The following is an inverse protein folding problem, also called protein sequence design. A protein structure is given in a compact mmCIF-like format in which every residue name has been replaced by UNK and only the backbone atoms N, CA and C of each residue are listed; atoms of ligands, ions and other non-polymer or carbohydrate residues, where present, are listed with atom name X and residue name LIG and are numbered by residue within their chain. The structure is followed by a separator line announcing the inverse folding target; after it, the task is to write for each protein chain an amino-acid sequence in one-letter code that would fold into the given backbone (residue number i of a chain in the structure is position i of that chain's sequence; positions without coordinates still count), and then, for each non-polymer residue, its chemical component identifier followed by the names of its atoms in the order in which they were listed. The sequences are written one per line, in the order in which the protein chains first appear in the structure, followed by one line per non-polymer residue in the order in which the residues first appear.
data_IF_814594496671
#
_entry.id   IF_814594496671
#
_cell.length_a   1.000
_cell.length_b   1.000
_cell.length_c   1.000
_cell.angle_alpha   90.00
_cell.angle_beta   90.00
_cell.angle_gamma   90.00
#
_symmetry.space_group_name_H-M   'P 1'
#
loop_
_entity.id
_entity.type
_entity.pdbx_description
1 polymer ?
#
# COMPACT_ATOMS: atom_id res chain seq x y z
N UNK A 1 2.60 -44.99 0.46
CA UNK A 1 3.23 -44.15 1.58
C UNK A 1 3.80 -43.22 0.90
N UNK A 2 4.47 -42.95 -0.25
CA UNK A 2 5.45 -42.19 -0.46
C UNK A 2 4.60 -40.55 -0.55
N UNK A 3 4.21 -40.37 -1.53
CA UNK A 3 3.21 -39.42 -2.15
C UNK A 3 3.06 -38.33 -0.72
N UNK A 4 2.04 -39.14 0.04
CA UNK A 4 2.06 -38.17 1.39
C UNK A 4 3.32 -37.36 1.82
N UNK A 5 4.67 -38.01 1.66
CA UNK A 5 5.91 -37.38 2.23
C UNK A 5 5.75 -36.23 1.78
N UNK A 6 6.00 -36.41 0.13
CA UNK A 6 6.31 -35.74 -1.05
C UNK A 6 5.03 -34.37 -0.84
N UNK A 7 4.11 -34.70 -0.47
CA UNK A 7 3.11 -33.32 -0.20
C UNK A 7 2.99 -32.86 0.52
N UNK A 8 3.47 -33.32 2.22
CA UNK A 8 3.67 -32.94 3.01
C UNK A 8 5.08 -32.00 2.86
N UNK A 9 5.93 -32.68 2.38
CA UNK A 9 7.20 -31.85 2.39
C UNK A 9 7.25 -30.65 1.81
N UNK A 10 6.66 -30.53 0.48
CA UNK A 10 5.90 -29.08 -0.11
C UNK A 10 5.13 -28.10 0.53
N UNK A 11 4.16 -28.71 0.93
CA UNK A 11 3.37 -27.73 1.95
C UNK A 11 4.56 -27.43 3.06
N UNK A 12 5.27 -27.85 3.76
CA UNK A 12 6.06 -27.21 4.55
C UNK A 12 7.33 -26.61 4.02
N UNK A 13 7.20 -26.59 2.19
CA UNK A 13 8.26 -25.50 1.82
C UNK A 13 7.61 -24.61 1.38
N UNK A 14 6.47 -24.85 0.90
CA UNK A 14 5.53 -23.09 1.16
C UNK A 14 5.47 -22.74 2.29
N UNK A 15 5.21 -22.93 3.27
CA UNK A 15 5.29 -22.51 4.85
C UNK A 15 6.76 -22.21 5.45
N UNK A 16 7.57 -22.20 4.79
CA UNK A 16 8.70 -21.03 4.02
C UNK A 16 8.54 -19.90 3.68
N UNK A 17 7.44 -19.46 4.04
CA UNK A 17 7.79 -18.08 3.36
C UNK A 17 8.80 -17.46 3.08
N UNK A 18 8.88 -17.11 1.70
CA UNK A 18 10.36 -16.40 1.02
C UNK A 18 10.26 -15.35 2.45
N UNK A 19 11.53 -14.93 3.05
CA UNK A 19 11.75 -13.90 3.10
C UNK A 19 12.23 -13.03 2.30
N UNK A 20 11.56 -12.48 1.99
CA UNK A 20 12.28 -11.17 0.79
C UNK A 20 12.16 -9.77 1.76
N UNK A 21 13.18 -9.21 1.51
CA UNK A 21 13.61 -7.83 1.78
C UNK A 21 13.30 -6.69 0.85
N UNK A 22 12.03 -5.86 1.32
CA UNK A 22 11.82 -5.34 0.23
C UNK A 22 12.52 -3.81 0.55
N UNK A 23 12.02 -2.61 -0.27
CA UNK A 23 13.01 -1.74 -0.63
C UNK A 23 11.85 -0.85 -1.33
N UNK A 24 11.20 0.58 -0.68
CA UNK A 24 10.27 1.66 -1.39
C UNK A 24 11.03 2.31 -0.98
N UNK A 25 11.07 3.77 -2.02
CA UNK A 25 11.91 4.79 -2.41
C UNK A 25 10.93 5.72 -3.00
N UNK A 26 10.65 6.96 -2.54
CA UNK A 26 9.60 8.16 -3.22
C UNK A 26 10.35 9.22 -3.55
N UNK A 27 10.16 9.74 -4.82
CA UNK A 27 10.88 11.00 -5.38
C UNK A 27 9.72 12.25 -5.16
N UNK A 28 9.22 12.75 -5.95
CA UNK A 28 8.30 13.56 -6.10
C UNK A 28 6.83 13.19 -5.95
N UNK A 29 6.65 11.99 -5.45
CA UNK A 29 5.57 11.52 -4.76
C UNK A 29 5.72 11.02 -3.75
N UNK A 30 4.21 10.70 -2.88
CA UNK A 30 3.82 9.55 -1.66
C UNK A 30 3.66 8.38 -2.19
N UNK A 31 4.09 7.60 -0.87
CA UNK A 31 3.67 6.51 -0.81
C UNK A 31 2.83 5.80 0.61
N UNK A 32 1.87 4.95 0.23
CA UNK A 32 1.03 4.15 1.41
C UNK A 32 1.13 2.58 1.65
N UNK A 33 2.18 2.61 2.03
CA UNK A 33 2.60 1.07 2.82
C UNK A 33 1.73 0.01 4.03
N UNK A 34 1.25 -0.86 3.76
CA UNK A 34 0.43 -1.63 4.97
C UNK A 34 1.52 -2.82 4.95
N UNK A 35 2.04 -2.89 6.41
CA UNK A 35 3.19 -3.67 6.50
C UNK A 35 2.67 -5.47 6.80
N UNK A 36 3.47 -6.25 7.08
CA UNK A 36 2.73 -7.60 6.99
C UNK A 36 2.28 -7.76 8.85
N UNK A 37 2.83 -6.71 9.62
CA UNK A 37 1.72 -6.78 10.77
C UNK A 37 0.36 -6.02 11.00
N UNK A 38 0.34 -5.59 9.97
CA UNK A 38 -0.86 -4.62 9.22
C UNK A 38 -0.89 -3.36 9.97
N UNK A 39 0.58 -2.77 10.87
CA UNK A 39 0.63 -1.51 10.45
C UNK A 39 1.12 -0.89 9.12
N UNK A 40 0.68 0.71 9.46
CA UNK A 40 0.50 1.28 8.07
C UNK A 40 2.01 2.79 8.24
N UNK A 41 2.40 2.69 6.96
CA UNK A 41 3.83 3.80 6.71
C UNK A 41 3.42 4.39 5.90
N UNK A 42 3.31 5.92 5.79
CA UNK A 42 3.36 7.06 5.03
C UNK A 42 4.53 7.42 4.53
N UNK A 43 4.90 7.52 3.33
CA UNK A 43 6.71 7.71 3.33
C UNK A 43 6.37 9.33 2.36
N UNK A 44 6.72 10.37 3.09
CA UNK A 44 6.85 11.49 2.48
C UNK A 44 7.71 11.36 1.01
N UNK A 45 7.76 12.42 -0.20
CA UNK A 45 8.48 13.11 -0.97
C UNK A 45 10.00 12.46 -0.25
N UNK A 46 11.21 11.82 -1.59
CA UNK A 46 12.34 11.79 -1.15
C UNK A 46 12.27 10.83 0.09
N UNK A 47 11.81 10.20 0.39
CA UNK A 47 11.96 9.38 1.57
C UNK A 47 12.38 7.76 0.69
N UNK A 48 12.61 7.01 2.13
CA UNK A 48 13.06 5.56 2.12
C UNK A 48 12.11 4.54 3.09
N UNK A 49 11.78 3.42 2.78
CA UNK A 49 11.43 2.57 3.81
C UNK A 49 11.80 1.25 3.06
N UNK A 50 12.86 0.61 4.21
CA UNK A 50 13.09 -0.53 3.65
C UNK A 50 12.83 -2.00 5.27
N UNK A 51 12.34 -3.07 4.80
CA UNK A 51 11.96 -4.13 5.57
C UNK A 51 11.44 -5.02 5.03
N UNK A 52 11.06 -6.23 6.01
CA UNK A 52 11.19 -7.62 5.70
C UNK A 52 10.31 -8.32 5.36
N UNK A 53 10.03 -8.79 4.12
CA UNK A 53 7.94 -9.19 4.06
C UNK A 53 8.20 -10.66 4.83
N UNK A 54 7.76 -11.17 6.05
CA UNK A 54 8.40 -12.30 6.78
C UNK A 54 6.84 -11.79 8.06
N UNK A 55 6.31 -12.72 8.15
CA UNK A 55 5.08 -12.82 9.41
C UNK A 55 5.74 -12.55 10.53
N UNK A 56 5.71 -11.67 11.67
CA UNK A 56 6.06 -11.40 12.85
C UNK A 56 7.43 -10.25 12.66
N UNK A 57 7.81 -10.12 11.72
CA UNK A 57 9.07 -8.93 11.53
C UNK A 57 8.38 -7.56 11.59
N UNK A 58 8.86 -7.01 12.56
CA UNK A 58 8.23 -5.60 13.29
C UNK A 58 9.69 -4.54 13.28
N UNK A 59 10.34 -4.47 12.02
CA UNK A 59 11.56 -4.20 12.32
C UNK A 59 11.80 -2.93 10.63
N UNK A 60 11.38 -1.82 10.81
CA UNK A 60 12.20 -1.13 9.29
C UNK A 60 13.13 -0.48 9.62
N UNK A 61 13.39 0.63 8.83
CA UNK A 61 14.54 1.16 7.84
C UNK A 61 14.23 2.25 7.31
N UNK A 62 14.77 3.37 7.82
CA UNK A 62 14.06 4.55 7.02
C UNK A 62 15.20 5.65 6.23
N UNK A 63 15.24 6.62 5.72
CA UNK A 63 15.52 7.83 5.37
C UNK A 63 14.17 8.68 4.94
N UNK A 64 14.90 9.91 4.96
CA UNK A 64 13.68 11.09 4.75
C UNK A 64 12.90 11.18 5.57
N UNK A 65 11.58 11.50 5.51
CA UNK A 65 9.84 11.39 5.99
C UNK A 65 8.78 10.33 6.12
N UNK A 66 8.32 9.84 7.23
CA UNK A 66 7.23 8.49 7.48
C UNK A 66 6.56 9.13 8.43
N UNK A 67 5.75 8.90 8.42
CA UNK A 67 4.37 8.48 9.14
C UNK A 67 4.16 7.46 9.21
N UNK A 68 3.80 6.58 11.30
CA UNK A 68 3.49 5.72 11.16
C UNK A 68 2.28 5.34 11.99
N UNK A 69 1.35 4.10 11.56
CA UNK A 69 0.20 4.09 12.43
C UNK A 69 0.73 2.64 13.17
N UNK A 70 1.30 2.44 14.14
CA UNK A 70 1.79 0.83 14.67
C UNK A 70 0.09 0.10 15.15
N UNK A 71 0.08 -0.97 15.18
CA UNK A 71 -0.82 -1.76 15.39
C UNK A 71 0.02 -2.07 16.79
N UNK A 72 -1.32 -2.19 18.02
CA UNK A 72 -0.50 -2.07 19.43
C UNK A 72 -0.57 -4.04 19.44
N UNK A 73 0.69 -4.02 20.16
CA UNK A 73 1.12 -5.40 20.44
C UNK A 73 1.80 -5.74 21.24
N UNK A 74 2.24 -6.88 22.08
CA UNK A 74 3.29 -6.75 23.35
C UNK A 74 4.95 -6.79 22.76
N UNK A 75 5.09 -7.29 21.16
CA UNK A 75 6.75 -6.84 20.89
C UNK A 75 6.35 -5.49 20.38
N UNK A 76 8.23 -5.21 20.54
CA UNK A 76 7.85 -3.76 20.10
C UNK A 76 8.25 -3.41 18.18
N UNK A 77 8.01 -2.62 18.22
CA UNK A 77 7.79 -2.55 16.57
C UNK A 77 9.24 -1.10 16.61
N UNK A 78 10.00 -1.74 15.86
CA UNK A 78 11.50 -0.51 15.83
C UNK A 78 11.75 0.00 14.61
N UNK A 79 11.81 1.24 14.37
CA UNK A 79 12.17 1.81 13.11
C UNK A 79 13.91 2.27 13.34
N UNK A 80 14.38 2.11 12.35
CA UNK A 80 15.64 2.37 12.41
C UNK A 80 16.13 3.39 11.49
N UNK A 81 16.88 5.08 11.90
CA UNK A 81 16.93 5.84 10.84
C UNK A 81 18.61 5.87 10.68
N UNK A 82 18.92 7.24 10.29
CA UNK A 82 20.38 7.18 10.05
C UNK A 82 21.36 7.18 11.36
N UNK A 83 20.99 8.04 12.35
CA UNK A 83 21.33 8.16 13.76
C UNK A 83 21.03 7.83 14.80
N UNK A 84 19.96 6.69 15.04
CA UNK A 84 19.33 6.36 16.26
C UNK A 84 18.33 5.65 15.55
N UNK A 85 17.37 4.86 16.64
CA UNK A 85 16.09 3.91 17.00
C UNK A 85 14.76 4.36 17.56
N UNK A 86 13.84 4.40 17.17
CA UNK A 86 12.56 4.61 17.64
C UNK A 86 11.91 2.96 18.27
N UNK A 87 11.44 3.10 19.28
CA UNK A 87 11.13 1.82 19.92
C UNK A 87 9.61 1.78 20.34
N UNK A 88 8.51 1.27 19.62
CA UNK A 88 7.44 1.50 20.27
C UNK A 88 6.35 0.47 20.34
N UNK A 89 5.29 0.10 21.03
CA UNK A 89 4.36 -0.88 20.99
C UNK A 89 2.95 -0.95 20.23
N UNK A 90 2.52 0.17 20.02
CA UNK A 90 1.55 0.74 19.03
C UNK A 90 1.25 2.52 19.24
N UNK A 91 1.44 2.94 18.75
CA UNK A 91 1.92 4.22 18.78
C UNK A 91 1.71 5.22 17.12
N UNK A 92 1.22 6.56 17.09
CA UNK A 92 0.64 6.83 15.87
C UNK A 92 2.24 8.07 16.01
N UNK A 93 3.03 8.42 15.02
CA UNK A 93 4.00 9.52 15.17
C UNK A 93 4.72 9.60 13.81
N UNK A 94 5.32 10.44 13.62
CA UNK A 94 6.27 10.93 12.52
C UNK A 94 7.61 10.69 12.83
N UNK A 95 8.68 9.91 12.32
CA UNK A 95 9.58 9.97 12.31
C UNK A 95 10.87 11.08 11.13
N UNK A 96 11.47 12.01 10.68
CA UNK A 96 12.26 12.29 9.74
C UNK A 96 13.84 12.18 10.42
N UNK A 97 14.72 11.46 9.08
CA UNK A 97 16.25 11.12 9.72
C UNK A 97 16.53 11.59 8.37
N UNK A 98 17.60 12.28 8.38
CA UNK A 98 18.37 12.24 7.01
C UNK A 98 19.95 12.10 8.48
N UNK A 99 21.32 11.91 7.47
CA UNK A 99 22.47 12.25 8.05
C UNK A 99 22.94 12.93 9.43
N UNK A 100 22.62 13.88 9.28
CA UNK A 100 23.12 15.21 9.80
C UNK A 100 21.82 15.27 11.28
N UNK A 101 20.13 15.16 10.95
CA UNK A 101 19.34 15.01 12.33
C UNK A 101 18.28 13.73 12.39
N UNK A 102 17.89 14.05 13.76
CA UNK A 102 16.91 12.61 13.73
C UNK A 102 15.54 13.28 14.72
N UNK A 103 14.24 13.84 14.43
CA UNK A 103 13.38 14.15 14.65
C UNK A 103 12.23 12.78 14.82
N UNK A 104 11.50 13.22 16.13
CA UNK A 104 10.67 12.00 16.28
C UNK A 104 9.54 12.82 16.84
N UNK A 105 8.32 13.05 16.18
CA UNK A 105 7.26 13.14 16.82
C UNK A 105 6.02 12.62 17.32
N UNK A 106 5.27 12.34 18.28
CA UNK A 106 4.36 11.68 18.71
C UNK A 106 3.07 12.10 18.88
N UNK A 107 2.26 11.50 18.13
CA UNK A 107 0.71 12.01 17.74
C UNK A 107 0.06 11.41 19.05
N UNK A 108 -0.21 10.22 19.33
CA UNK A 108 -0.85 9.56 19.67
C UNK A 108 0.02 8.10 20.69
N UNK A 109 -0.18 7.70 22.00
CA UNK A 109 0.94 6.72 22.35
C UNK A 109 2.14 7.24 23.01
N UNK A 110 3.40 6.03 22.98
CA UNK A 110 4.64 6.66 23.91
C UNK A 110 5.65 6.02 22.74
N UNK A 111 6.88 6.73 22.33
CA UNK A 111 8.01 6.35 21.88
C UNK A 111 9.23 6.63 23.01
N UNK A 112 10.01 5.32 22.80
CA UNK A 112 11.68 5.56 22.96
C UNK A 112 12.42 5.74 21.80
N UNK A 113 13.22 6.86 22.28
CA UNK A 113 13.81 7.21 20.98
C UNK A 113 15.48 7.04 21.83
N UNK A 114 15.99 6.67 20.85
CA UNK A 114 17.41 5.73 21.34
C UNK A 114 18.61 6.44 20.41
N UNK A 115 19.61 7.62 20.75
CA UNK A 115 20.40 7.70 19.67
C UNK A 115 22.01 7.66 20.59
N UNK A 116 23.00 7.10 20.06
CA UNK A 116 23.96 7.02 20.98
C UNK A 116 23.70 5.58 22.19
N UNK A 117 24.42 6.29 23.13
CA UNK A 117 24.18 6.28 24.25
C UNK A 117 23.24 6.53 25.18
N UNK A 118 22.40 7.59 24.33
CA UNK A 118 21.21 8.13 24.99
C UNK A 118 19.95 7.79 24.60
N UNK A 119 18.90 7.77 26.17
CA UNK A 119 17.64 7.31 25.64
C UNK A 119 16.86 8.35 25.86
N UNK A 120 15.77 8.58 25.41
CA UNK A 120 14.31 9.01 25.59
C UNK A 120 13.11 9.08 25.78
N UNK A 121 11.98 8.69 26.77
CA UNK A 121 10.55 8.42 26.59
C UNK A 121 9.98 9.67 26.12
N UNK A 122 9.11 9.62 25.45
CA UNK A 122 8.33 10.26 24.63
C UNK A 122 6.89 10.40 24.97
N UNK A 123 5.60 10.80 24.87
CA UNK A 123 4.43 11.01 24.62
C UNK A 123 4.04 11.57 23.92
N UNK A 124 2.44 10.75 23.56
CA UNK A 124 1.71 12.07 22.80
C UNK A 124 1.47 13.60 22.92
N UNK A 125 1.63 14.50 21.83
CA UNK A 125 1.93 16.02 21.67
C UNK A 125 3.22 16.37 22.09
N UNK A 126 4.09 15.59 22.13
CA UNK A 126 5.78 15.61 22.53
C UNK A 126 6.53 15.62 20.89
N UNK A 127 7.80 15.96 21.27
CA UNK A 127 8.96 15.50 20.06
C UNK A 127 9.94 15.21 21.32
N UNK A 128 10.69 14.68 20.26
CA UNK A 128 12.38 14.50 20.45
C UNK A 128 13.49 14.94 19.08
N UNK A 129 14.29 15.16 19.50
CA UNK A 129 15.30 15.91 18.33
C UNK A 129 16.62 15.23 18.87
N UNK A 130 17.12 15.32 18.07
CA UNK A 130 18.67 15.01 17.36
C UNK A 130 19.38 16.02 17.11
N UNK A 131 21.00 16.42 17.01
CA UNK A 131 21.47 16.42 16.28
C UNK A 131 23.20 16.00 16.15
N UNK A 132 23.65 15.34 14.90
CA UNK A 132 24.79 14.43 14.55
C UNK A 132 25.67 15.47 15.78
N UNK A 133 26.36 14.99 16.79
CA UNK A 133 27.59 15.82 17.55
C UNK A 133 26.96 16.50 19.11
N UNK A 134 25.79 16.36 19.17
CA UNK A 134 25.42 17.39 20.05
C UNK A 134 25.26 16.35 21.26
N UNK A 135 25.33 16.57 22.77
CA UNK A 135 25.44 15.88 23.81
C UNK A 135 24.42 15.60 24.51
N UNK A 136 23.06 15.69 23.96
CA UNK A 136 21.55 15.57 24.13
C UNK A 136 20.72 15.63 23.55
N UNK A 137 19.59 14.56 23.83
CA UNK A 137 18.52 14.73 23.41
C UNK A 137 17.48 16.09 23.15
N UNK A 138 16.78 16.90 22.54
CA UNK A 138 16.53 17.72 22.96
C UNK A 138 14.70 17.30 22.73
N UNK A 139 13.94 17.65 23.78
CA UNK A 139 12.60 17.69 23.60
C UNK A 139 11.60 19.08 23.62
N UNK A 140 10.66 18.88 23.10
CA UNK A 140 9.42 20.09 23.10
C UNK A 140 7.79 19.29 22.39
N UNK A 141 7.28 20.78 21.97
CA UNK A 141 5.83 19.92 21.64
C UNK A 141 5.96 19.59 20.19
N UNK A 142 4.90 18.89 19.84
CA UNK A 142 5.63 18.67 18.39
C UNK A 142 4.90 19.76 17.76
N UNK A 143 5.28 19.72 16.47
CA UNK A 143 4.82 21.02 15.42
C UNK A 143 3.99 20.05 14.54
N UNK A 144 3.49 19.15 14.45
CA UNK A 144 2.46 18.38 13.66
C UNK A 144 2.76 18.79 12.33
N UNK A 145 3.93 19.22 12.08
CA UNK A 145 4.07 19.59 10.35
C UNK A 145 3.51 18.44 9.20
N UNK A 146 3.81 17.33 9.98
CA UNK A 146 3.71 16.00 8.84
C UNK A 146 2.24 16.07 8.67
N UNK A 147 1.67 16.66 9.78
CA UNK A 147 0.12 16.86 9.05
C UNK A 147 -0.22 17.90 7.77
N UNK A 148 0.61 18.53 7.46
CA UNK A 148 0.59 19.40 6.42
C UNK A 148 0.42 18.28 5.05
N UNK A 149 1.61 17.74 4.94
CA UNK A 149 1.39 16.58 3.67
C UNK A 149 0.76 15.83 3.75
N UNK A 150 0.27 14.82 4.65
CA UNK A 150 -0.64 14.36 4.90
C UNK A 150 -1.56 14.70 4.46
N UNK A 151 -2.32 16.07 4.51
CA UNK A 151 -3.78 16.57 3.96
C UNK A 151 -3.62 16.53 2.51
N UNK A 152 -2.27 17.09 1.68
CA UNK A 152 -1.95 17.39 0.42
C UNK A 152 -2.09 15.56 -0.30
N UNK A 153 -1.38 14.42 0.70
CA UNK A 153 -1.48 13.36 0.23
C UNK A 153 -3.04 12.58 -0.41
N UNK A 154 -3.97 13.33 1.04
CA UNK A 154 -5.55 12.85 0.59
C UNK A 154 -6.12 13.57 0.11
N UNK A 155 -5.61 14.80 -0.59
CA UNK A 155 -6.36 15.54 -1.84
C UNK A 155 -5.57 14.98 -2.98
N UNK A 156 -4.53 14.72 -3.30
CA UNK A 156 -3.98 13.60 -4.43
C UNK A 156 -4.76 11.92 -4.67
N UNK A 157 -5.03 11.40 -3.58
CA UNK A 157 -5.77 10.40 -3.76
C UNK A 157 -7.32 10.56 -3.87
N UNK A 158 -7.60 11.55 -3.47
CA UNK A 158 -8.90 11.87 -4.01
C UNK A 158 -9.46 12.27 -5.80
N UNK A 159 -8.40 12.62 -5.97
CA UNK A 159 -8.09 13.23 -7.23
C UNK A 159 -7.81 11.77 -8.25
N UNK A 160 -7.37 11.04 -8.11
CA UNK A 160 -6.89 9.46 -8.50
C UNK A 160 -8.09 9.00 -8.26
N UNK A 161 -9.08 8.62 -7.31
CA UNK A 161 -10.23 8.08 -7.31
C UNK A 161 -11.40 8.63 -8.31
N UNK A 162 -11.02 9.92 -8.91
CA UNK A 162 -11.91 10.21 -9.16
C UNK A 162 -11.60 10.32 -10.84
N UNK A 163 -10.13 10.22 -11.07
CA UNK A 163 -10.33 10.03 -12.57
C UNK A 163 -10.40 8.51 -12.52
N UNK A 164 -9.76 7.70 -11.70
CA UNK A 164 -10.01 6.04 -12.24
C UNK A 164 -11.67 5.80 -12.30
N UNK A 165 -12.72 6.67 -11.67
CA UNK A 165 -14.10 5.94 -11.70
C UNK A 165 -14.91 6.91 -13.19
N UNK A 166 -14.11 7.93 -13.80
CA UNK A 166 -14.53 8.48 -14.81
C UNK A 166 -14.07 8.09 -16.12
N UNK A 167 -12.85 7.02 -16.21
CA UNK A 167 -12.12 6.48 -17.02
C UNK A 167 -12.87 5.08 -16.65
N UNK A 168 -13.25 4.59 -15.90
CA UNK A 168 -13.56 3.40 -15.69
C UNK A 168 -15.29 3.55 -15.90
N UNK A 169 -16.19 4.89 -16.12
CA UNK A 169 -17.63 5.53 -16.78
C UNK A 169 -16.95 4.93 -18.35
N UNK A 170 -15.91 5.67 -19.03
CA UNK A 170 -15.54 5.73 -20.19
C UNK A 170 -15.50 4.20 -20.60
N UNK A 171 -14.61 3.66 -20.45
CA UNK A 171 -15.01 1.97 -21.20
C UNK A 171 -16.57 1.02 -20.72
N UNK A 172 -17.09 1.93 -19.40
CA UNK A 172 -18.86 1.60 -19.76
C UNK A 172 -19.19 1.62 -20.99
N UNK A 173 -19.44 3.18 -21.25
CA UNK A 173 -20.26 3.59 -22.09
C UNK A 173 -19.44 2.78 -23.58
N UNK A 174 -18.15 2.85 -23.66
CA UNK A 174 -17.89 2.60 -25.23
C UNK A 174 -17.86 0.86 -25.06
N UNK A 175 -18.37 0.03 -24.37
CA UNK A 175 -18.84 -1.04 -24.03
C UNK A 175 -19.99 -1.77 -24.44
N UNK A 176 -20.76 -0.82 -23.78
CA UNK A 176 -22.24 -0.78 -24.03
C UNK A 176 -22.68 -0.39 -25.48
N UNK A 177 -22.26 0.91 -25.76
CA UNK A 177 -22.43 1.04 -27.24
C UNK A 177 -21.90 0.11 -28.46
N UNK A 178 -20.61 -0.91 -28.26
CA UNK A 178 -20.24 -2.02 -28.80
C UNK A 178 -21.29 -2.66 -28.90
N UNK A 179 -21.97 -3.80 -27.48
CA UNK A 179 -23.05 -3.78 -27.49
C UNK A 179 -23.88 -4.20 -28.48
N UNK A 180 -25.06 -2.69 -28.05
CA UNK A 180 -25.37 -2.67 -29.15
C UNK A 180 -25.60 -2.42 -30.49
N UNK A 181 -24.09 -2.30 -30.66
CA UNK A 181 -23.93 -2.50 -32.25
C UNK A 181 -24.12 -4.16 -32.56
N UNK A 182 -23.32 -4.81 -32.00
CA UNK A 182 -23.46 -6.76 -31.95
C UNK A 182 -24.68 -6.84 -31.58
N UNK A 183 -26.20 -6.41 -31.10
CA UNK A 183 -27.20 -6.61 -31.00
C UNK A 183 -28.13 -6.39 -32.29
N UNK A 184 -27.93 -5.72 -32.83
CA UNK A 184 -28.43 -4.92 -34.34
C UNK A 184 -27.29 -5.59 -34.87
N UNK A 185 -26.28 -6.16 -35.54
CA UNK A 185 -25.82 -7.15 -36.81
C UNK A 185 -27.11 -8.11 -36.55
N UNK A 186 -27.03 -8.79 -35.18
CA UNK A 186 -27.40 -10.17 -34.75
C UNK A 186 -28.59 -10.45 -34.96
N UNK A 187 -29.79 -9.30 -34.99
CA UNK A 187 -31.12 -9.10 -35.47
C UNK A 187 -31.02 -9.12 -37.00
N UNK A 188 -30.18 -8.46 -37.62
CA UNK A 188 -30.09 -8.73 -39.00
C UNK A 188 -29.56 -9.97 -39.37
N UNK A 189 -28.87 -10.40 -39.17
CA UNK A 189 -28.54 -11.72 -39.40
C UNK A 189 -29.62 -12.79 -39.13
N UNK A 190 -30.38 -12.38 -37.99
CA UNK A 190 -31.35 -13.54 -37.68
C UNK A 190 -32.28 -13.29 -38.90
N UNK A 191 -33.04 -11.84 -39.06
CA UNK A 191 -34.17 -11.94 -40.41
C UNK A 191 -33.28 -12.38 -41.32
N UNK A 192 -32.19 -12.06 -42.10
CA UNK A 192 -31.75 -13.30 -43.10
C UNK A 192 -31.59 -14.26 -42.99
N UNK A 193 -31.29 -15.34 -41.88
CA UNK A 193 -31.50 -16.75 -41.97
C UNK A 193 -32.82 -16.96 -42.22
N UNK A 194 -34.13 -16.44 -41.44
CA UNK A 194 -35.46 -16.41 -41.85
C UNK A 194 -36.04 -16.49 -43.30
N UNK A 195 -35.37 -15.96 -44.04
CA UNK A 195 -35.78 -15.03 -45.24
C UNK A 195 -35.25 -16.26 -45.94
N UNK A 196 -34.28 -17.23 -45.41
CA UNK A 196 -33.40 -18.05 -46.72
C UNK A 196 -34.25 -18.92 -46.22
N UNK A 197 -34.58 -19.74 -45.13
CA UNK A 197 -35.70 -20.19 -44.49
C UNK A 197 -36.69 -20.73 -44.94
N UNK A 198 -37.64 -19.68 -45.21
CA UNK A 198 -38.71 -19.18 -45.91
C UNK A 198 -38.60 -19.55 -47.96
N UNK A 199 -37.28 -19.42 -48.33
CA UNK A 199 -36.61 -19.76 -49.70
C UNK A 199 -36.30 -21.23 -50.05
N UNK A 200 -36.14 -21.67 -48.96
CA UNK A 200 -35.84 -23.46 -48.91
C UNK A 200 -37.23 -23.95 -48.90
N UNK A 201 -37.80 -23.52 -47.98
CA UNK A 201 -39.05 -24.45 -47.52
C UNK A 201 -40.46 -24.09 -48.68
N UNK A 202 -40.44 -22.88 -49.42
CA UNK A 202 -41.39 -22.76 -50.67
C UNK A 202 -40.36 -23.92 -51.63
N UNK A 203 -39.13 -23.76 -51.65
CA UNK A 203 -38.72 -24.72 -52.90
C UNK A 203 -38.81 -25.93 -53.03
N UNK A 204 -38.76 -26.60 -51.77
CA UNK A 204 -39.15 -28.03 -51.12
C UNK A 204 -40.32 -28.52 -51.61
N UNK A 205 -41.63 -27.73 -51.24
CA UNK A 205 -42.72 -28.18 -51.68
C UNK A 205 -43.00 -28.01 -53.29
N UNK A 206 -42.41 -27.62 -53.83
CA UNK A 206 -42.23 -27.00 -55.56
C UNK A 206 -41.72 -28.62 -55.88
N UNK A 207 -41.06 -29.16 -54.87
CA UNK A 207 -40.73 -30.53 -55.75
C UNK A 207 -41.40 -32.01 -55.33
N UNK A 208 -42.01 -31.37 -54.46
CA UNK A 208 -43.18 -32.33 -53.90
C UNK A 208 -44.81 -32.79 -54.65
N UNK A 209 -44.60 -31.25 -54.96
CA UNK A 209 -46.19 -31.60 -56.30
C UNK A 209 -45.51 -31.96 -57.21
#
# INVERSE_FOLDING_TARGET
MQFKYVFSLLIFLVLVTACSKEKITTQDNYEVVVLPDGSIVFLNHYSELEYIEAFNQRKVAISGECYFSVEPSDKSFTVTGKLGEVEVLGTEFSVKSNTEDMEVEVEEGQVKFNVEDMSKEISGGLKASYQKGESAIETGKASNDFKKWMAKLRIEFKRLDKKLNDEAKGIEEELNKKAKEIEKEADKIGKELEEVGDQIGKSLKKIAD
#
